data_IF_080648719548
#
_entry.id   IF_080648719548
#
_cell.length_a   1.000
_cell.length_b   1.000
_cell.length_c   1.000
_cell.angle_alpha   90.00
_cell.angle_beta   90.00
_cell.angle_gamma   90.00
#
_symmetry.space_group_name_H-M   'P 1'
#
loop_
_entity.id
_entity.type
_entity.pdbx_description
1 polymer ?
#
# COMPACT_ATOMS: atom_id res chain seq x y z
N UNK A 1 15.11 14.52 -15.37
CA UNK A 1 15.55 13.00 -16.15
C UNK A 1 16.18 11.96 -15.41
N UNK A 2 16.98 12.60 -14.88
CA UNK A 2 18.23 11.07 -14.34
C UNK A 2 17.49 10.67 -13.16
N UNK A 3 16.72 10.49 -12.27
CA UNK A 3 16.02 9.76 -11.50
C UNK A 3 15.19 8.49 -12.20
N UNK A 4 14.18 9.24 -13.18
CA UNK A 4 13.87 7.79 -13.92
C UNK A 4 14.43 7.04 -14.96
N UNK A 5 15.48 7.67 -14.84
CA UNK A 5 16.59 6.68 -15.22
C UNK A 5 16.78 5.33 -14.17
N UNK A 6 17.10 5.28 -13.41
CA UNK A 6 16.62 4.92 -12.60
C UNK A 6 15.79 3.36 -12.34
N UNK A 7 15.95 2.26 -12.84
CA UNK A 7 15.42 1.04 -13.10
C UNK A 7 14.68 0.57 -12.06
N UNK A 8 15.80 0.49 -10.48
CA UNK A 8 15.27 -0.04 -9.31
C UNK A 8 14.15 1.25 -8.88
N UNK A 9 14.62 2.24 -8.70
CA UNK A 9 13.43 3.49 -8.39
C UNK A 9 12.02 3.71 -9.12
N UNK A 10 12.02 3.57 -10.25
CA UNK A 10 10.77 3.43 -11.00
C UNK A 10 9.67 2.16 -10.33
N UNK A 11 10.76 1.44 -9.89
CA UNK A 11 9.83 0.25 -9.57
C UNK A 11 9.14 0.09 -8.53
N UNK A 12 9.77 0.77 -7.81
CA UNK A 12 9.48 1.08 -6.07
C UNK A 12 8.43 2.19 -5.94
N UNK A 13 9.01 3.39 -7.06
CA UNK A 13 7.63 4.45 -7.33
C UNK A 13 6.23 3.72 -7.64
N UNK A 14 6.23 2.74 -8.43
CA UNK A 14 5.61 2.19 -9.29
C UNK A 14 4.52 1.31 -7.98
N UNK A 15 5.37 1.13 -7.32
CA UNK A 15 5.00 -0.16 -6.10
C UNK A 15 3.96 0.44 -5.80
N UNK A 16 4.77 1.97 -4.72
CA UNK A 16 4.06 2.92 -4.15
C UNK A 16 2.69 3.53 -4.50
N UNK A 17 2.53 3.99 -5.39
CA UNK A 17 1.65 4.22 -6.33
C UNK A 17 0.62 3.45 -6.59
N UNK A 18 0.61 2.13 -7.02
CA UNK A 18 -0.49 1.02 -6.38
C UNK A 18 -0.77 0.93 -4.99
N UNK A 19 -0.01 0.63 -3.90
CA UNK A 19 -0.43 0.87 -2.61
C UNK A 19 -1.20 2.08 -2.39
N UNK A 20 -0.66 3.24 -2.93
CA UNK A 20 -1.64 4.74 -2.56
C UNK A 20 -2.86 4.58 -3.26
N UNK A 21 -2.70 3.09 -4.56
CA UNK A 21 -4.35 3.31 -5.35
C UNK A 21 -5.02 2.83 -4.51
N UNK A 22 -4.92 1.31 -3.37
CA UNK A 22 -5.40 0.98 -2.79
C UNK A 22 -5.79 2.00 -1.18
N UNK A 23 -4.84 2.57 -1.00
CA UNK A 23 -5.62 3.39 0.28
C UNK A 23 -6.82 4.43 -0.08
N UNK A 24 -6.60 5.05 -1.50
CA UNK A 24 -7.42 5.76 -1.90
C UNK A 24 -8.84 4.92 -2.59
N UNK A 25 -8.54 4.18 -3.24
CA UNK A 25 -10.06 3.36 -3.21
C UNK A 25 -10.82 2.91 -1.51
N UNK A 26 -10.15 2.87 -0.40
CA UNK A 26 -10.58 2.91 0.65
C UNK A 26 -11.16 4.15 0.82
N UNK A 27 -10.09 4.86 0.95
CA UNK A 27 -10.94 6.61 1.32
C UNK A 27 -12.52 7.30 0.07
N UNK A 28 -11.93 6.88 -0.85
CA UNK A 28 -13.47 7.13 -1.89
C UNK A 28 -14.81 6.05 -1.67
N UNK A 29 -14.35 4.98 -1.44
CA UNK A 29 -15.86 3.96 -0.72
C UNK A 29 -15.75 3.62 0.34
N UNK A 30 -15.21 4.09 1.19
CA UNK A 30 -15.46 3.82 2.90
C UNK A 30 -17.02 4.93 2.87
N UNK A 31 -16.90 6.23 2.57
CA UNK A 31 -18.23 7.02 3.34
C UNK A 31 -19.66 6.22 2.59
N UNK A 32 -19.49 5.70 1.43
CA UNK A 32 -20.24 5.13 0.85
C UNK A 32 -20.93 3.90 1.42
N UNK A 33 -20.21 2.68 1.78
CA UNK A 33 -19.81 1.51 2.21
C UNK A 33 -20.43 1.73 3.74
N UNK A 34 -19.78 2.52 4.63
CA UNK A 34 -20.55 2.62 5.65
C UNK A 34 -21.24 3.43 6.09
N UNK A 35 -21.57 4.58 5.44
CA UNK A 35 -22.98 5.37 6.04
C UNK A 35 -24.16 4.89 4.74
N UNK A 36 -23.86 4.71 3.94
CA UNK A 36 -25.43 4.42 3.04
C UNK A 36 -25.19 2.84 2.44
N UNK A 37 -24.53 1.88 2.93
CA UNK A 37 -24.80 0.50 2.81
C UNK A 37 -24.97 0.28 4.40
N UNK A 38 -24.44 0.21 4.87
CA UNK A 38 -24.70 -0.31 5.91
C UNK A 38 -25.35 0.68 7.44
N UNK A 39 -25.61 2.39 7.11
CA UNK A 39 -26.39 2.91 7.67
C UNK A 39 -25.55 3.39 8.72
N UNK A 40 -24.42 3.94 8.77
CA UNK A 40 -23.40 3.92 9.78
C UNK A 40 -24.01 5.96 10.13
N UNK A 41 -24.43 6.27 11.53
CA UNK A 41 -23.91 7.40 11.45
C UNK A 41 -22.61 8.33 10.87
N UNK A 42 -22.60 9.59 10.52
CA UNK A 42 -21.78 10.29 10.19
C UNK A 42 -20.68 10.40 11.36
N UNK A 43 -20.94 10.31 12.64
CA UNK A 43 -19.98 9.97 13.74
C UNK A 43 -19.18 8.32 14.12
N UNK A 44 -20.01 7.63 13.66
CA UNK A 44 -19.82 6.95 14.14
C UNK A 44 -18.88 6.28 13.02
N UNK A 45 -19.12 6.53 11.39
CA UNK A 45 -18.23 6.61 10.31
C UNK A 45 -16.82 7.11 10.59
N UNK A 46 -16.88 8.27 11.27
CA UNK A 46 -15.57 9.26 11.68
C UNK A 46 -14.52 8.38 12.60
N UNK A 47 -15.20 7.72 13.77
CA UNK A 47 -14.31 6.77 14.72
C UNK A 47 -13.71 5.91 14.40
N UNK A 48 -15.04 4.56 13.37
CA UNK A 48 -14.10 3.62 12.39
C UNK A 48 -13.07 4.17 11.69
N UNK A 49 -13.49 5.36 10.77
CA UNK A 49 -12.02 6.01 10.08
C UNK A 49 -10.59 6.30 10.91
N UNK A 50 -11.18 6.88 11.96
CA UNK A 50 -9.84 7.35 12.82
C UNK A 50 -9.16 6.13 13.08
N UNK A 51 -9.81 5.15 13.96
CA UNK A 51 -9.24 3.65 14.34
C UNK A 51 -8.46 2.89 13.14
N UNK A 52 -8.70 3.28 11.58
CA UNK A 52 -8.04 2.85 10.75
C UNK A 52 -7.07 2.91 10.37
N UNK A 53 -7.24 5.09 10.81
CA UNK A 53 -5.70 5.65 10.07
C UNK A 53 -5.01 4.98 11.40
N UNK A 54 -4.94 4.97 13.16
CA UNK A 54 -4.28 4.61 13.88
C UNK A 54 -3.81 2.94 13.54
N UNK A 55 -4.64 2.33 13.08
CA UNK A 55 -3.86 1.11 12.68
C UNK A 55 -3.08 0.94 11.68
N UNK A 56 -3.14 2.36 10.72
CA UNK A 56 -2.04 2.58 9.26
C UNK A 56 -0.92 3.12 10.22
N UNK A 57 -0.76 4.31 10.91
CA UNK A 57 0.29 4.67 11.78
C UNK A 57 0.93 3.75 12.67
N UNK A 58 0.25 2.79 13.18
CA UNK A 58 0.99 1.93 14.03
C UNK A 58 1.75 0.83 13.08
N UNK A 59 0.92 0.35 12.22
CA UNK A 59 2.05 -0.97 11.24
C UNK A 59 2.96 -0.15 10.33
N UNK A 60 3.02 1.40 10.16
CA UNK A 60 3.73 2.11 9.56
C UNK A 60 5.23 2.21 10.45
N UNK A 61 5.28 2.27 12.00
CA UNK A 61 5.75 2.35 12.82
C UNK A 61 6.81 1.00 12.83
N UNK A 62 5.75 0.13 12.90
CA UNK A 62 6.38 -1.01 13.24
C UNK A 62 7.09 -2.18 12.12
N UNK A 63 6.89 -1.24 10.63
CA UNK A 63 7.65 -2.01 10.06
C UNK A 63 8.96 -1.77 9.72
N UNK A 64 9.47 -0.47 10.86
CA UNK A 64 10.82 -0.10 10.54
C UNK A 64 11.28 -1.14 11.57
N UNK A 65 10.41 -2.25 12.48
CA UNK A 65 11.26 -3.27 13.15
C UNK A 65 11.35 -4.53 12.52
N UNK A 66 11.05 -4.60 11.39
CA UNK A 66 11.47 -6.00 10.73
C UNK A 66 12.85 -5.84 10.46
N UNK A 67 13.33 -7.06 10.02
CA UNK A 67 15.05 -7.21 10.02
C UNK A 67 15.51 -6.38 8.51
N UNK A 68 14.31 -6.12 7.71
CA UNK A 68 14.93 -5.14 6.51
C UNK A 68 13.44 -4.65 5.79
N UNK A 69 13.40 -3.38 5.51
CA UNK A 69 12.67 -2.89 4.26
C UNK A 69 11.73 -4.15 3.59
N UNK A 70 12.60 -4.49 3.00
CA UNK A 70 12.73 -5.06 2.02
C UNK A 70 11.23 -6.43 2.55
N UNK A 71 11.67 -6.70 3.48
CA UNK A 71 10.70 -8.29 4.24
C UNK A 71 9.55 -7.64 4.80
N UNK A 72 9.74 -6.27 4.62
CA UNK A 72 8.48 -5.18 5.50
C UNK A 72 7.51 -5.33 4.19
N UNK A 73 8.22 -5.19 3.03
CA UNK A 73 7.28 -4.63 2.17
C UNK A 73 6.73 -6.32 1.27
N UNK A 74 7.47 -6.98 1.81
CA UNK A 74 6.71 -8.39 1.45
C UNK A 74 5.72 -9.08 2.37
N UNK A 75 5.88 -8.49 3.48
CA UNK A 75 4.46 -8.59 4.55
C UNK A 75 3.38 -7.63 4.26
N UNK A 76 3.99 -6.92 3.70
CA UNK A 76 2.98 -5.43 3.67
C UNK A 76 2.22 -6.00 2.03
N UNK A 77 2.53 -6.22 1.29
CA UNK A 77 2.25 -6.41 -0.10
C UNK A 77 1.55 -7.94 -0.34
N UNK A 78 1.74 -9.56 0.09
CA UNK A 78 1.22 -10.14 0.38
C UNK A 78 0.09 -10.27 1.38
N UNK A 79 0.42 -9.90 2.47
CA UNK A 79 -0.73 -9.64 3.55
C UNK A 79 -2.11 -8.73 2.68
N UNK A 80 -1.89 -7.48 2.14
CA UNK A 80 -2.56 -6.43 0.97
C UNK A 80 -3.26 -7.52 0.30
N UNK A 81 -2.31 -8.31 -0.58
CA UNK A 81 -3.56 -9.19 -1.42
C UNK A 81 -4.27 -10.12 -1.24
N UNK A 82 -3.81 -10.79 0.21
CA UNK A 82 -4.54 -11.80 0.35
C UNK A 82 -5.96 -11.21 1.56
N UNK A 83 -5.91 -10.11 1.79
CA UNK A 83 -6.96 -9.52 2.85
C UNK A 83 -8.03 -8.53 1.58
N UNK A 84 -7.13 -8.14 0.58
CA UNK A 84 -8.19 -7.46 -0.77
C UNK A 84 -8.78 -8.53 -2.03
N UNK A 85 -8.44 -10.31 -1.28
CA UNK A 85 -9.07 -10.96 -2.07
C UNK A 85 -10.59 -11.30 -0.59
N UNK A 86 -10.32 -11.64 0.08
CA UNK A 86 -11.41 -12.04 1.33
C UNK A 86 -12.25 -10.42 1.40
N UNK A 87 -11.84 -9.37 1.21
CA UNK A 87 -12.93 -8.29 1.15
C UNK A 87 -13.71 -8.66 -0.03
N UNK A 88 -13.17 -9.13 -1.08
CA UNK A 88 -13.73 -8.93 -2.16
C UNK A 88 -14.92 -10.05 -2.18
N UNK A 89 -14.60 -11.34 -1.60
CA UNK A 89 -14.89 -12.50 -1.46
C UNK A 89 -16.23 -12.20 -0.19
N UNK A 90 -16.14 -11.56 1.10
CA UNK A 90 -16.73 -10.37 2.14
C UNK A 90 -18.07 -9.93 1.53
N UNK A 91 -17.76 -8.84 0.17
CA UNK A 91 -18.91 -7.91 -0.58
C UNK A 91 -19.75 -8.90 -1.21
N UNK A 92 -19.27 -9.85 -2.10
CA UNK A 92 -20.35 -10.96 -2.45
C UNK A 92 -20.90 -11.29 -2.02
N UNK A 93 -20.47 -11.85 -0.55
CA UNK A 93 -21.53 -12.78 0.21
C UNK A 93 -22.07 -11.58 1.31
N UNK A 94 -22.07 -10.49 0.83
CA UNK A 94 -22.97 -9.24 1.74
C UNK A 94 -22.72 -9.67 3.23
N UNK A 95 -21.57 -9.13 3.45
CA UNK A 95 -21.11 -9.67 4.86
C UNK A 95 -21.28 -8.60 5.95
N UNK A 96 -21.77 -8.94 7.11
CA UNK A 96 -22.25 -7.97 8.31
C UNK A 96 -21.23 -6.98 8.36
N UNK A 97 -21.75 -5.44 8.79
CA UNK A 97 -20.62 -4.54 9.16
C UNK A 97 -19.05 -4.51 9.92
N UNK A 98 -19.30 -5.58 10.98
CA UNK A 98 -17.85 -6.15 11.70
C UNK A 98 -17.26 -6.66 10.68
N UNK A 99 -17.59 -7.22 9.98
CA UNK A 99 -16.69 -8.45 8.95
C UNK A 99 -15.96 -7.12 8.46
N UNK A 100 -16.60 -6.38 7.30
CA UNK A 100 -16.11 -5.43 6.61
C UNK A 100 -14.72 -4.79 7.57
N UNK A 101 -15.80 -4.36 8.42
CA UNK A 101 -14.60 -3.25 9.23
C UNK A 101 -13.38 -3.86 9.90
N UNK A 102 -13.37 -5.16 10.28
CA UNK A 102 -12.13 -6.16 10.97
C UNK A 102 -11.02 -6.31 9.48
N UNK A 103 -11.74 -6.06 8.45
CA UNK A 103 -11.26 -6.57 7.24
C UNK A 103 -10.36 -5.20 6.47
N UNK A 104 -11.22 -4.63 6.96
CA UNK A 104 -10.45 -3.17 6.49
C UNK A 104 -9.52 -2.55 7.33
N UNK A 105 -9.66 -3.22 8.60
CA UNK A 105 -8.61 -2.27 9.59
C UNK A 105 -7.46 -3.59 9.11
N UNK A 106 -7.49 -4.38 8.74
CA UNK A 106 -6.15 -5.77 8.72
C UNK A 106 -5.55 -4.67 7.47
N UNK A 107 -6.44 -4.49 6.27
CA UNK A 107 -6.01 -4.39 4.90
C UNK A 107 -4.89 -2.84 4.89
N UNK A 108 -5.96 -2.24 6.00
CA UNK A 108 -4.94 -0.71 5.65
C UNK A 108 -3.90 -0.47 6.87
N UNK A 109 -3.77 -1.52 7.94
CA UNK A 109 -2.64 -2.39 8.73
C UNK A 109 -0.84 -2.72 7.41
N UNK A 110 -1.30 -3.25 6.75
CA UNK A 110 -0.79 -4.06 5.22
C UNK A 110 -0.14 -2.91 4.58
N UNK A 111 -1.22 -1.64 4.06
CA UNK A 111 -1.27 -0.90 3.31
C UNK A 111 -0.02 0.50 4.28
N UNK A 112 -0.20 0.33 5.32
CA UNK A 112 0.75 1.12 6.11
C UNK A 112 2.22 0.59 6.19
N UNK A 113 2.26 -0.70 6.16
CA UNK A 113 3.47 -1.13 5.74
C UNK A 113 3.99 -1.34 4.65
N UNK A 114 3.22 -1.69 3.53
CA UNK A 114 3.76 -1.51 2.62
C UNK A 114 4.47 -0.33 1.82
N UNK A 115 3.60 0.89 2.59
CA UNK A 115 3.86 2.24 2.41
C UNK A 115 5.02 2.92 2.66
N UNK A 116 5.03 2.15 4.12
CA UNK A 116 6.46 3.32 4.63
C UNK A 116 8.08 2.15 4.05
N UNK A 117 7.43 1.43 3.74
CA UNK A 117 8.91 0.20 3.30
C UNK A 117 8.78 0.21 1.44
N UNK A 118 8.17 0.67 1.21
CA UNK A 118 8.39 1.12 -0.43
C UNK A 118 8.91 2.60 -0.51
N UNK A 119 8.28 3.77 0.28
CA UNK A 119 8.89 4.99 0.39
C UNK A 119 10.23 4.79 0.74
N UNK A 120 10.45 4.44 1.83
CA UNK A 120 11.99 4.06 2.10
C UNK A 120 13.33 3.50 1.18
N UNK A 121 12.65 2.37 0.68
CA UNK A 121 12.99 1.60 -0.78
C UNK A 121 13.39 2.55 -1.59
N UNK A 122 12.75 3.38 -1.81
CA UNK A 122 12.64 4.33 -3.50
C UNK A 122 13.25 5.65 -2.88
N UNK A 123 13.21 5.96 -1.59
CA UNK A 123 14.13 7.32 -1.54
C UNK A 123 15.84 6.80 -1.15
N UNK A 124 16.03 5.44 -0.72
CA UNK A 124 17.82 5.07 -0.70
C UNK A 124 17.85 4.86 -2.24
N UNK A 125 17.12 4.35 -3.37
CA UNK A 125 17.79 4.15 -4.52
C UNK A 125 18.56 5.75 -4.95
N UNK A 126 18.07 6.77 -4.27
CA UNK A 126 18.13 8.34 -5.04
C UNK A 126 18.45 8.90 -4.08
N UNK A 127 19.15 9.17 -3.02
CA UNK A 127 19.44 10.00 -2.03
C UNK A 127 20.30 10.76 -2.57
N UNK A 128 21.24 10.63 -3.80
CA UNK A 128 21.99 11.93 -4.01
C UNK A 128 20.50 13.37 -4.85
N UNK A 129 19.81 12.88 -5.35
CA UNK A 129 18.33 13.62 -5.86
C UNK A 129 17.16 13.50 -4.51
N UNK A 130 17.37 13.16 -3.60
CA UNK A 130 16.19 13.20 -2.48
C UNK A 130 15.10 14.20 -2.95
N UNK A 131 15.26 15.19 -2.93
CA UNK A 131 14.50 16.67 -3.11
C UNK A 131 13.65 15.94 -4.33
N UNK A 132 14.26 15.92 -5.79
CA UNK A 132 12.94 15.16 -6.95
C UNK A 132 12.36 13.61 -6.50
N UNK A 133 13.23 13.03 -5.96
CA UNK A 133 12.91 12.05 -5.59
C UNK A 133 11.68 12.15 -5.10
N UNK A 134 11.24 12.78 -3.90
CA UNK A 134 10.62 12.79 -2.85
C UNK A 134 9.09 13.24 -3.92
N UNK A 135 9.87 14.49 -4.75
CA UNK A 135 7.87 14.92 -5.62
C UNK A 135 7.66 13.97 -6.80
N UNK A 136 8.55 13.33 -6.78
CA UNK A 136 7.90 12.56 -7.75
C UNK A 136 6.67 11.53 -7.02
N UNK A 137 7.31 10.73 -5.75
CA UNK A 137 6.86 9.57 -4.93
C UNK A 137 4.90 10.74 -4.87
N UNK A 138 5.59 11.51 -4.10
CA UNK A 138 4.15 12.19 -4.06
C UNK A 138 2.84 12.37 -5.21
N UNK A 139 4.32 13.16 -6.44
CA UNK A 139 3.29 13.30 -7.61
C UNK A 139 2.57 11.79 -7.71
N UNK A 140 3.04 10.38 -8.26
CA UNK A 140 2.57 9.58 -8.58
C UNK A 140 1.93 8.57 -7.31
N UNK A 141 1.89 9.09 -6.26
CA UNK A 141 0.78 8.99 -5.32
C UNK A 141 -0.54 9.49 -5.37
N UNK A 142 -0.48 10.53 -5.32
CA UNK A 142 -1.63 11.64 -5.92
C UNK A 142 -2.47 11.14 -7.24
N UNK A 143 -1.36 10.78 -8.61
CA UNK A 143 -1.79 10.53 -9.54
C UNK A 143 -2.78 9.82 -9.39
N UNK A 144 -2.23 8.24 -8.89
CA UNK A 144 -2.67 6.86 -8.65
C UNK A 144 -4.27 7.22 -7.81
N UNK A 145 -3.89 8.07 -6.68
CA UNK A 145 -5.10 8.19 -6.59
C UNK A 145 -6.75 8.94 -6.99
N UNK A 146 -6.13 10.61 -7.92
CA UNK A 146 -6.60 10.65 -9.01
C UNK A 146 -7.58 9.96 -10.01
N UNK A 147 -6.69 8.51 -10.12
CA UNK A 147 -6.99 7.74 -11.65
C UNK A 147 -8.34 6.82 -10.46
N UNK A 148 -7.98 6.34 -9.56
CA UNK A 148 -8.58 5.17 -8.83
C UNK A 148 -10.14 6.25 -8.32
N UNK A 149 -9.93 7.15 -7.80
CA UNK A 149 -11.53 7.59 -6.40
C UNK A 149 -12.44 7.94 -8.34
N UNK A 150 -12.40 8.01 -8.99
CA UNK A 150 -13.56 8.12 -9.90
C UNK A 150 -13.74 6.87 -10.62
N UNK A 151 -13.27 6.06 -10.13
CA UNK A 151 -13.34 4.60 -11.14
C UNK A 151 -13.87 4.17 -9.64
N UNK A 152 -14.28 4.16 -8.51
CA UNK A 152 -15.04 3.64 -7.63
C UNK A 152 -16.10 3.79 -7.73
N UNK A 153 -16.58 4.88 -8.10
CA UNK A 153 -18.06 5.65 -8.24
C UNK A 153 -19.03 4.90 -9.81
N UNK A 154 -17.97 4.06 -10.95
CA UNK A 154 -18.17 3.56 -11.60
C UNK A 154 -18.81 2.55 -11.45
N UNK A 155 -20.12 2.29 -11.37
CA UNK A 155 -21.31 0.97 -11.32
C UNK A 155 -21.50 0.94 -9.82
N UNK A 156 -21.77 0.01 -9.26
CA UNK A 156 -21.57 -0.71 -8.04
C UNK A 156 -20.46 0.10 -6.83
N UNK A 157 -20.61 0.04 -6.09
CA UNK A 157 -19.44 1.02 -5.51
C UNK A 157 -18.90 -0.05 -4.82
N UNK A 158 -19.69 -0.99 -3.66
CA UNK A 158 -19.34 -2.62 -3.23
C UNK A 158 -17.95 -3.40 -4.22
N UNK A 159 -19.03 -3.98 -5.10
CA UNK A 159 -18.18 -4.37 -6.63
C UNK A 159 -16.75 -3.68 -6.99
N UNK A 160 -16.88 -2.57 -7.33
CA UNK A 160 -16.19 -1.36 -7.99
C UNK A 160 -15.00 -1.51 -6.64
N UNK A 161 -15.13 -1.28 -5.72
CA UNK A 161 -14.13 -1.08 -4.63
C UNK A 161 -13.54 -2.39 -4.96
N UNK A 162 -14.21 -3.52 -4.47
CA UNK A 162 -13.55 -5.17 -3.84
C UNK A 162 -12.47 -5.41 -5.57
N UNK A 163 -12.90 -4.84 -6.48
CA UNK A 163 -12.41 -5.13 -7.64
C UNK A 163 -11.29 -4.19 -7.53
N UNK A 164 -10.71 -3.10 -7.41
CA UNK A 164 -10.11 -2.10 -7.45
C UNK A 164 -8.69 -2.29 -6.12
N UNK A 165 -9.61 -2.73 -4.96
CA UNK A 165 -8.50 -3.39 -3.60
C UNK A 165 -7.77 -4.32 -4.26
N UNK A 166 -8.18 -5.58 -4.97
CA UNK A 166 -7.24 -6.84 -5.90
C UNK A 166 -6.47 -6.39 -6.87
N UNK A 167 -7.44 -5.45 -7.84
CA UNK A 167 -6.02 -5.08 -8.90
C UNK A 167 -5.16 -4.00 -8.18
N UNK A 168 -5.36 -3.35 -7.25
CA UNK A 168 -3.75 -2.27 -6.79
C UNK A 168 -3.11 -3.38 -6.19
N UNK A 169 -3.78 -4.02 -5.51
CA UNK A 169 -2.94 -4.85 -4.62
C UNK A 169 -1.96 -6.04 -5.25
N UNK A 170 -2.75 -6.59 -6.61
CA UNK A 170 -2.24 -7.63 -7.51
C UNK A 170 -0.83 -6.92 -7.94
N UNK A 171 -1.34 -5.62 -8.74
CA UNK A 171 -0.28 -4.97 -8.96
C UNK A 171 0.85 -4.76 -8.41
N UNK A 172 0.74 -4.14 -7.00
CA UNK A 172 1.96 -3.96 -5.99
C UNK A 172 2.52 -4.93 -6.24
N UNK A 173 2.11 -6.21 -5.70
CA UNK A 173 3.07 -7.89 -5.52
C UNK A 173 3.75 -7.79 -6.83
N UNK A 174 2.91 -7.71 -7.95
CA UNK A 174 4.03 -7.92 -9.47
C UNK A 174 4.95 -7.10 -9.32
N UNK A 175 4.81 -5.74 -9.07
CA UNK A 175 6.18 -4.78 -9.18
C UNK A 175 6.97 -5.32 -8.04
N UNK A 176 6.85 -5.27 -7.05
CA UNK A 176 7.91 -6.05 -5.84
C UNK A 176 8.25 -6.79 -6.51
N UNK A 177 7.41 -8.09 -6.88
CA UNK A 177 8.34 -9.44 -7.00
C UNK A 177 9.57 -9.27 -8.20
N UNK A 178 9.08 -7.77 -9.24
CA UNK A 178 10.42 -8.12 -10.42
C UNK A 178 11.14 -6.57 -9.68
N UNK A 179 11.45 -5.83 -8.52
CA UNK A 179 12.22 -5.57 -7.71
C UNK A 179 13.48 -5.95 -6.99
N UNK A 180 12.80 -7.74 -6.59
CA UNK A 180 13.72 -8.29 -5.99
C UNK A 180 14.92 -9.30 -6.77
N UNK A 181 14.10 -9.51 -8.29
CA UNK A 181 14.95 -10.56 -8.71
C UNK A 181 16.29 -10.65 -9.33
N UNK A 182 16.43 -9.16 -9.03
CA UNK A 182 17.49 -8.04 -9.97
C UNK A 182 18.61 -7.71 -8.35
N UNK A 183 18.46 -7.86 -7.52
CA UNK A 183 20.00 -7.40 -6.73
C UNK A 183 21.12 -8.25 -7.09
N UNK A 184 22.25 -7.94 -7.64
CA UNK A 184 23.42 -8.47 -7.33
C UNK A 184 23.80 -8.51 -6.23
N UNK A 185 24.05 -9.41 -5.83
CA UNK A 185 24.68 -10.25 -4.23
C UNK A 185 25.69 -9.72 -3.92
N UNK A 186 25.96 -7.87 -4.07
CA UNK A 186 26.79 -6.81 -3.03
C UNK A 186 27.07 -6.81 -1.90
N UNK A 187 26.30 -7.52 -0.84
CA UNK A 187 26.58 -7.33 0.69
C UNK A 187 27.29 -8.46 0.88
N UNK A 188 27.06 -9.41 0.57
CA UNK A 188 28.38 -10.67 0.85
C UNK A 188 29.98 -10.38 1.36
N UNK A 189 30.46 -8.71 0.72
CA UNK A 189 31.72 -8.82 0.47
C UNK A 189 32.22 -7.89 1.61
N UNK A 190 31.02 -7.04 2.39
CA UNK A 190 31.62 -6.31 3.46
C UNK A 190 31.69 -6.83 5.13
N UNK A 191 30.87 -7.91 5.24
CA UNK A 191 30.91 -8.83 6.33
C UNK A 191 32.49 -9.44 6.65
N UNK A 192 33.06 -9.69 5.12
CA UNK A 192 34.78 -10.21 5.69
C UNK A 192 35.65 -9.40 6.04
N UNK A 193 35.68 -7.55 5.55
CA UNK A 193 36.81 -6.87 5.57
C UNK A 193 36.99 -6.31 7.09
N UNK A 194 36.12 -6.80 7.92
CA UNK A 194 35.76 -6.19 8.98
C UNK A 194 36.24 -6.98 10.15
N UNK A 195 36.46 -8.10 10.28
CA UNK A 195 37.10 -9.20 10.42
C UNK A 195 39.06 -9.10 10.55
N UNK A 196 39.46 -8.13 10.07
CA UNK A 196 41.04 -8.06 9.86
C UNK A 196 41.57 -6.78 10.25
N UNK A 197 41.23 -6.24 11.05
CA UNK A 197 41.78 -5.11 11.79
C UNK A 197 41.89 -5.15 13.19
#
# INVERSE_FOLDING_TARGET
GAVLRNRQYVRYILQYGFTMGVLFTNIASAPFIMQQHYGLSPMLFSVCFGVNAVAMVISSALSVRCSTMEHALHIGNHGMLFISVLLSVAFFLNCNFWVYEVLVFCLLSMVGMAFTASNTLAMDCERRNAGVASALLGAIGFAFGGIVSPLVGMGDIRSSAGFLFFMGALCSCICARFSFHRLPSRRKGLSLSLIHI
#
